data_IF_251358128897
#
_entry.id   IF_251358128897
#
_cell.length_a   1.000
_cell.length_b   1.000
_cell.length_c   1.000
_cell.angle_alpha   90.00
_cell.angle_beta   90.00
_cell.angle_gamma   90.00
#
_symmetry.space_group_name_H-M   'P 1'
#
loop_
_entity.id
_entity.type
_entity.pdbx_description
1 polymer ?
#
# COMPACT_ATOMS: atom_id res chain seq x y z
N UNK A 1 -6.59 7.21 3.23
CA UNK A 1 -6.38 6.85 1.82
C UNK A 1 -6.96 5.77 1.55
N UNK A 2 -5.90 4.43 2.09
CA UNK A 2 -5.90 3.20 1.51
C UNK A 2 -7.03 2.54 1.66
N UNK A 3 -7.89 2.75 3.00
CA UNK A 3 -9.06 2.25 3.62
C UNK A 3 -10.39 3.05 3.04
N UNK A 4 -9.89 4.03 2.32
CA UNK A 4 -11.21 4.16 1.52
C UNK A 4 -10.91 3.41 -0.07
N UNK A 5 -10.09 3.42 -0.45
CA UNK A 5 -9.96 2.49 -1.63
C UNK A 5 -10.30 0.84 -1.64
N UNK A 6 -9.77 0.54 -0.42
CA UNK A 6 -10.36 -0.89 0.21
C UNK A 6 -11.79 -1.11 0.21
N UNK A 7 -12.27 0.46 1.05
CA UNK A 7 -13.80 0.13 0.94
C UNK A 7 -14.65 -0.04 -0.22
N UNK A 8 -14.00 1.05 -1.64
CA UNK A 8 -14.48 1.14 -2.93
C UNK A 8 -14.28 -0.54 -3.55
N UNK A 9 -13.38 -0.76 -3.04
CA UNK A 9 -13.19 -2.43 -3.88
C UNK A 9 -14.14 -3.56 -3.31
N UNK A 10 -14.15 -3.77 -1.81
CA UNK A 10 -15.73 -4.32 -1.59
C UNK A 10 -17.04 -3.63 -2.64
N UNK A 11 -17.58 -2.17 -2.31
CA UNK A 11 -18.64 -1.47 -3.33
C UNK A 11 -18.49 -2.54 -4.79
N UNK A 12 -17.29 -2.60 -5.16
CA UNK A 12 -17.34 -2.82 -6.71
C UNK A 12 -17.26 -4.21 -6.53
N UNK A 13 -17.05 -5.37 -5.48
CA UNK A 13 -17.00 -6.59 -5.93
C UNK A 13 -18.23 -7.67 -6.12
N UNK A 14 -18.35 -8.29 -6.23
CA UNK A 14 -19.27 -9.31 -7.37
C UNK A 14 -20.08 -10.39 -6.89
N UNK A 15 -19.46 -10.74 -6.12
CA UNK A 15 -19.66 -11.86 -4.86
C UNK A 15 -19.45 -11.68 -3.35
N UNK A 16 -20.29 -12.01 -2.55
CA UNK A 16 -19.63 -11.91 -1.14
C UNK A 16 -18.65 -12.40 -0.92
N UNK A 17 -18.30 -13.56 -0.59
CA UNK A 17 -16.70 -13.99 -0.91
C UNK A 17 -15.74 -12.92 -0.90
N UNK A 18 -15.77 -11.94 -2.05
CA UNK A 18 -15.10 -10.80 -2.86
C UNK A 18 -15.09 -9.36 -1.35
N UNK A 19 -16.60 -9.78 -1.29
CA UNK A 19 -16.60 -7.93 -0.44
C UNK A 19 -16.19 -8.55 0.92
N UNK A 20 -16.41 -9.74 1.32
CA UNK A 20 -15.88 -10.07 2.37
C UNK A 20 -14.51 -10.17 2.18
N UNK A 21 -13.72 -10.48 1.68
CA UNK A 21 -12.01 -10.39 1.60
C UNK A 21 -11.47 -8.58 1.36
N UNK A 22 -12.46 -8.00 0.58
CA UNK A 22 -12.46 -6.43 0.73
C UNK A 22 -12.35 -6.09 2.01
N UNK A 23 -13.48 -6.62 2.63
CA UNK A 23 -13.33 -5.76 3.96
C UNK A 23 -12.44 -6.05 5.10
N UNK A 24 -12.22 -7.30 5.13
CA UNK A 24 -11.46 -7.61 5.91
C UNK A 24 -9.65 -6.94 5.86
N UNK A 25 -9.50 -6.70 4.18
CA UNK A 25 -8.21 -5.54 3.69
C UNK A 25 -8.03 -4.46 4.85
N UNK A 26 -9.54 -3.82 4.74
CA UNK A 26 -9.56 -2.48 5.00
C UNK A 26 -9.79 -2.29 6.79
N UNK A 27 -10.36 -3.48 7.30
CA UNK A 27 -10.00 -3.94 9.07
C UNK A 27 -8.12 -3.85 9.05
N UNK A 28 -7.94 -4.42 8.21
CA UNK A 28 -6.44 -4.59 8.57
C UNK A 28 -5.65 -3.66 8.51
N UNK A 29 -5.82 -2.55 7.23
CA UNK A 29 -5.51 -1.36 7.37
C UNK A 29 -5.65 -0.28 7.86
N UNK A 30 -6.86 -0.31 8.78
CA UNK A 30 -7.76 0.41 10.19
C UNK A 30 -6.15 -0.09 11.23
N UNK A 31 -6.40 -1.38 11.42
CA UNK A 31 -5.51 -1.99 12.66
C UNK A 31 -3.93 -1.11 12.61
N UNK A 32 -3.87 -0.99 11.19
CA UNK A 32 -2.23 -0.53 10.99
C UNK A 32 -1.84 0.55 11.29
N UNK A 33 -2.99 1.61 11.56
CA UNK A 33 -2.81 2.91 12.04
C UNK A 33 -2.64 2.77 13.65
N UNK A 34 -2.82 2.28 14.18
CA UNK A 34 -2.43 1.94 15.32
C UNK A 34 -0.64 1.75 15.57
N UNK A 35 -0.14 0.89 14.70
CA UNK A 35 1.18 0.57 14.66
C UNK A 35 1.93 1.85 14.46
N UNK A 36 1.32 2.58 13.13
CA UNK A 36 1.97 3.90 12.84
C UNK A 36 2.24 4.85 13.89
N UNK A 37 0.68 5.11 14.50
CA UNK A 37 0.53 5.72 15.61
C UNK A 37 1.76 5.87 16.77
N UNK A 38 2.12 4.49 17.14
CA UNK A 38 3.45 4.12 18.07
C UNK A 38 4.46 3.84 17.53
N UNK A 39 5.09 4.10 15.90
CA UNK A 39 5.97 4.48 15.36
C UNK A 39 6.22 5.77 15.58
N UNK A 40 5.56 6.54 15.45
CA UNK A 40 5.51 7.99 15.42
C UNK A 40 5.88 8.90 17.03
N UNK A 41 4.99 7.97 17.96
CA UNK A 41 5.12 8.20 18.96
C UNK A 41 6.95 7.86 19.76
N UNK A 42 7.09 6.50 19.29
CA UNK A 42 8.50 6.34 19.43
C UNK A 42 9.56 6.97 18.74
N UNK A 43 9.42 7.97 17.39
CA UNK A 43 10.20 8.84 17.03
C UNK A 43 9.85 10.31 17.71
N UNK A 44 8.91 10.81 18.87
CA UNK A 44 8.74 11.59 19.94
C UNK A 44 7.81 12.53 19.34
N UNK A 45 6.73 11.68 17.83
CA UNK A 45 6.37 12.79 17.59
C UNK A 45 4.57 12.58 18.38
N UNK A 46 3.76 13.38 18.75
CA UNK A 46 2.86 13.46 19.32
C UNK A 46 1.73 13.35 18.91
N UNK A 47 0.64 12.84 19.03
CA UNK A 47 -0.75 12.66 18.36
C UNK A 47 -1.21 14.49 18.19
N UNK A 48 -0.96 15.23 18.72
CA UNK A 48 -1.66 16.28 18.00
C UNK A 48 -0.14 17.28 16.95
N UNK A 49 0.80 16.70 16.82
CA UNK A 49 1.58 16.93 15.94
C UNK A 49 1.19 15.96 14.63
N UNK A 50 0.70 15.02 14.93
CA UNK A 50 0.59 14.01 13.90
C UNK A 50 -0.87 14.51 13.21
N UNK A 51 -1.70 14.50 13.54
CA UNK A 51 -3.14 15.47 13.73
C UNK A 51 -3.01 16.52 12.76
N UNK A 52 -2.15 17.22 13.50
CA UNK A 52 -2.06 18.98 12.60
C UNK A 52 -0.92 18.81 11.16
N UNK A 53 -0.85 17.26 11.14
CA UNK A 53 0.22 17.39 9.88
C UNK A 53 0.08 17.93 8.61
N UNK A 54 0.08 18.85 7.60
CA UNK A 54 0.12 19.15 6.45
C UNK A 54 0.07 18.03 5.38
N UNK A 55 -0.39 17.54 4.93
CA UNK A 55 -0.34 16.42 3.64
C UNK A 55 0.49 16.85 2.25
N UNK A 56 1.88 16.53 2.32
CA UNK A 56 2.69 16.79 1.27
C UNK A 56 1.91 16.76 -0.14
N UNK A 57 2.75 17.26 -0.89
CA UNK A 57 1.97 17.56 -1.95
C UNK A 57 2.44 15.69 -2.85
N UNK A 58 3.14 15.40 -2.59
CA UNK A 58 4.02 13.40 -2.82
C UNK A 58 2.74 12.99 -2.50
N UNK A 59 2.10 12.99 -1.08
CA UNK A 59 1.20 11.89 -0.51
C UNK A 59 -0.19 12.42 -0.93
N UNK A 60 -0.71 13.41 -1.31
CA UNK A 60 -1.81 14.03 -1.94
C UNK A 60 -2.05 13.79 -3.38
N UNK A 61 -0.90 13.51 -4.14
CA UNK A 61 -0.67 13.06 -5.27
C UNK A 61 -0.89 11.83 -5.83
N UNK A 62 -0.26 11.02 -4.88
CA UNK A 62 -0.20 9.37 -4.30
C UNK A 62 -1.76 9.17 -4.16
N UNK A 63 -2.45 9.85 -3.22
CA UNK A 63 -3.85 9.59 -2.88
C UNK A 63 -4.76 9.79 -3.95
N UNK A 64 -4.94 10.86 -4.62
CA UNK A 64 -5.68 11.62 -5.13
C UNK A 64 -5.62 10.46 -6.74
N UNK A 65 -4.45 9.78 -7.18
CA UNK A 65 -4.25 8.57 -7.97
C UNK A 65 -4.79 7.20 -7.14
N UNK A 66 -4.58 6.88 -6.21
CA UNK A 66 -5.33 5.43 -5.90
C UNK A 66 -7.16 5.91 -5.70
N UNK A 67 -7.40 7.41 -5.41
CA UNK A 67 -8.95 7.49 -5.87
C UNK A 67 -9.47 7.37 -7.20
N UNK A 68 -8.95 8.28 -8.19
CA UNK A 68 -9.33 8.11 -8.97
C UNK A 68 -9.23 6.80 -9.68
N UNK A 69 -8.44 5.81 -9.80
CA UNK A 69 -8.56 4.70 -9.72
C UNK A 69 -10.10 3.59 -9.01
N UNK A 70 -9.58 4.29 -7.91
CA UNK A 70 -10.74 3.49 -7.03
C UNK A 70 -12.24 4.26 -7.97
N UNK A 71 -12.56 5.22 -7.89
CA UNK A 71 -13.57 5.70 -8.58
C UNK A 71 -14.04 5.63 -10.20
N UNK A 72 -12.91 5.41 -10.70
CA UNK A 72 -13.42 5.51 -11.96
C UNK A 72 -12.73 4.17 -12.78
N UNK A 73 -12.30 3.44 -12.26
CA UNK A 73 -11.66 2.27 -12.65
C UNK A 73 -12.29 1.39 -12.33
N UNK A 74 -12.40 -0.04 -13.15
CA UNK A 74 -12.89 -1.62 -12.71
C UNK A 74 -12.12 -2.02 -11.18
N UNK A 75 -12.67 -3.19 -10.77
CA UNK A 75 -12.12 -4.01 -9.82
C UNK A 75 -10.87 -4.54 -10.27
N UNK A 76 -10.58 -4.93 -11.54
CA UNK A 76 -9.11 -5.11 -11.88
C UNK A 76 -8.36 -4.00 -11.86
N UNK A 77 -8.32 -2.81 -12.07
CA UNK A 77 -6.93 -1.59 -11.98
C UNK A 77 -7.59 -1.15 -10.05
N UNK A 78 -8.64 -1.71 -9.85
CA UNK A 78 -8.55 -0.99 -8.70
C UNK A 78 -7.62 -2.74 -7.23
N UNK A 79 -7.92 -3.43 -7.77
CA UNK A 79 -6.77 -4.48 -7.73
C UNK A 79 -5.48 -4.11 -7.42
N UNK A 80 -5.02 -3.74 -8.78
CA UNK A 80 -3.35 -3.97 -9.09
C UNK A 80 -3.25 -2.52 -8.47
N UNK A 81 -4.21 -1.58 -8.19
CA UNK A 81 -3.30 -0.09 -7.65
C UNK A 81 -2.76 -0.50 -5.99
N UNK A 82 -3.90 -1.22 -5.59
CA UNK A 82 -3.90 -1.90 -4.07
C UNK A 82 -2.57 -2.57 -4.11
N UNK A 83 -2.55 -3.25 -4.97
CA UNK A 83 -1.29 -4.38 -4.97
C UNK A 83 0.16 -3.63 -5.09
N UNK A 84 -0.05 -2.79 -5.90
CA UNK A 84 1.77 -1.93 -6.25
C UNK A 84 1.66 -1.66 -4.86
N UNK A 85 1.64 -1.19 -3.84
CA UNK A 85 1.82 -1.00 -2.22
C UNK A 85 2.23 -2.40 -1.39
N UNK A 86 1.35 -2.95 -1.58
CA UNK A 86 1.27 -3.87 -0.89
C UNK A 86 2.42 -5.47 -1.18
N UNK A 87 2.71 -5.17 -2.39
CA UNK A 87 3.95 -5.80 -3.44
C UNK A 87 5.08 -5.40 -2.88
N UNK A 88 5.25 -3.50 -3.35
CA UNK A 88 6.21 -2.94 -3.27
C UNK A 88 7.33 -3.07 -1.96
N UNK A 89 6.08 -2.93 -0.60
CA UNK A 89 6.32 -3.03 0.67
C UNK A 89 7.03 -4.42 1.35
N UNK A 90 6.55 -5.53 0.74
CA UNK A 90 6.58 -6.72 1.10
C UNK A 90 7.77 -6.99 0.54
N UNK A 91 8.52 -6.99 -0.91
CA UNK A 91 9.85 -7.31 -1.09
C UNK A 91 11.01 -5.93 -0.15
N UNK A 92 10.55 -5.09 -0.44
CA UNK A 92 11.24 -4.12 0.27
C UNK A 92 11.61 -4.50 1.95
N UNK A 93 10.70 -5.05 2.32
CA UNK A 93 10.84 -5.58 3.97
C UNK A 93 11.84 -6.63 3.93
N UNK A 94 11.88 -7.79 2.41
CA UNK A 94 12.37 -8.88 2.67
C UNK A 94 13.93 -8.82 2.41
N UNK A 95 13.90 -7.87 1.12
CA UNK A 95 15.61 -7.56 1.05
C UNK A 95 16.17 -6.53 2.02
N UNK A 96 15.31 -5.94 3.27
CA UNK A 96 15.95 -5.73 4.13
C UNK A 96 16.51 -6.40 5.54
N UNK A 97 15.58 -7.62 5.51
CA UNK A 97 16.16 -8.49 6.85
C UNK A 97 17.25 -8.82 6.38
N UNK A 98 18.32 -8.55 5.53
CA UNK A 98 20.00 -9.24 5.51
C UNK A 98 20.62 -8.20 6.24
N UNK A 99 19.74 -6.85 6.45
CA UNK A 99 20.89 -5.75 7.35
C UNK A 99 21.00 -6.25 8.78
N UNK A 100 21.87 -5.34 9.15
CA UNK A 100 22.40 -5.18 10.30
C UNK A 100 21.67 -5.02 11.22
N UNK A 101 20.87 -5.48 12.43
CA UNK A 101 19.40 -5.57 13.20
C UNK A 101 19.24 -4.98 14.64
N UNK A 102 20.63 -4.64 15.12
CA UNK A 102 20.70 -4.82 16.51
C UNK A 102 21.51 -2.79 16.10
N UNK A 103 20.84 -2.47 17.24
CA UNK A 103 20.58 -1.45 17.48
C UNK A 103 20.14 -0.31 16.39
N UNK A 104 19.43 -0.96 15.45
CA UNK A 104 18.67 -0.35 13.94
C UNK A 104 17.64 0.59 14.33
N UNK A 105 17.44 1.69 14.09
CA UNK A 105 15.89 2.24 14.60
C UNK A 105 14.91 2.38 13.65
N UNK A 106 15.31 1.19 12.40
CA UNK A 106 14.31 0.79 12.02
C UNK A 106 13.94 -0.87 12.14
N UNK A 107 14.31 -1.54 12.83
CA UNK A 107 14.44 -2.85 13.20
C UNK A 107 12.58 -3.24 12.72
N UNK A 108 11.91 -2.77 13.70
CA UNK A 108 10.89 -2.90 13.63
C UNK A 108 9.90 -2.88 12.64
N UNK A 109 10.43 -1.55 11.54
CA UNK A 109 9.81 -2.10 9.86
C UNK A 109 10.09 -3.05 9.74
N UNK A 110 11.52 -3.13 9.68
CA UNK A 110 12.15 -4.00 8.69
C UNK A 110 11.14 -5.90 8.93
N UNK A 111 11.20 -5.89 10.49
CA UNK A 111 10.54 -6.92 10.87
C UNK A 111 9.14 -7.37 11.00
N UNK A 112 8.33 -6.08 10.73
CA UNK A 112 6.88 -6.38 10.54
C UNK A 112 6.48 -6.29 8.79
N UNK A 113 7.31 -5.50 8.18
CA UNK A 113 7.23 -6.32 6.21
C UNK A 113 7.99 -7.44 6.03
N UNK A 114 8.92 -7.55 6.71
CA UNK A 114 9.24 -9.00 6.58
C UNK A 114 8.96 -10.14 7.15
N UNK A 115 7.45 -10.03 8.07
CA UNK A 115 7.29 -10.81 8.88
C UNK A 115 6.33 -11.59 8.11
N UNK A 116 5.79 -12.82 8.89
CA UNK A 116 4.85 -13.98 8.52
C UNK A 116 3.79 -13.83 8.20
N UNK A 117 3.23 -12.16 8.94
CA UNK A 117 1.50 -11.80 8.50
C UNK A 117 1.67 -11.07 7.78
N UNK A 118 2.57 -10.01 7.53
CA UNK A 118 2.77 -8.88 5.98
C UNK A 118 3.11 -10.11 5.03
N UNK A 119 4.16 -11.01 5.05
CA UNK A 119 4.31 -11.85 3.92
C UNK A 119 3.17 -12.56 3.36
N UNK A 120 2.21 -13.40 4.32
CA UNK A 120 0.73 -13.70 4.20
C UNK A 120 -0.02 -12.83 3.35
N UNK A 121 -0.02 -11.93 3.77
CA UNK A 121 -0.88 -10.85 2.65
C UNK A 121 -0.42 -10.69 1.61
N UNK A 122 1.01 -10.40 1.39
CA UNK A 122 1.88 -10.51 0.18
C UNK A 122 0.80 -11.77 -0.63
N UNK A 123 1.08 -12.92 -0.51
CA UNK A 123 0.64 -14.02 -1.10
C UNK A 123 -0.80 -14.64 -1.48
N UNK A 124 -1.27 -13.80 -0.62
CA UNK A 124 -2.90 -13.88 -0.80
C UNK A 124 -3.25 -13.12 -1.49
N UNK A 125 -2.50 -11.53 -1.89
CA UNK A 125 -2.69 -10.58 -2.71
C UNK A 125 -2.07 -11.11 -4.19
N UNK A 126 -1.41 -12.05 -4.84
CA UNK A 126 -0.61 -12.44 -5.78
C UNK A 126 -1.58 -13.75 -5.97
N UNK A 127 -2.49 -14.12 -5.24
CA UNK A 127 -3.16 -15.52 -5.51
C UNK A 127 -4.48 -14.92 -6.45
N UNK A 128 -5.33 -13.84 -5.68
CA UNK A 128 -6.32 -12.98 -6.29
C UNK A 128 -6.18 -12.32 -7.61
N UNK A 129 -4.77 -11.57 -7.49
CA UNK A 129 -4.98 -11.24 -9.07
C UNK A 129 -4.21 -12.54 -9.70
N UNK A 130 -3.82 -13.59 -9.77
CA UNK A 130 -3.82 -14.70 -10.57
C UNK A 130 -5.23 -15.21 -11.01
N UNK A 131 -5.91 -15.91 -9.77
CA UNK A 131 -7.12 -16.18 -9.90
C UNK A 131 -8.22 -15.53 -10.91
N UNK A 132 -8.32 -13.94 -10.65
CA UNK A 132 -8.52 -13.10 -11.77
C UNK A 132 -8.37 -13.00 -12.57
N UNK A 133 -7.38 -13.15 -12.86
CA UNK A 133 -6.63 -12.71 -14.70
C UNK A 133 -6.82 -14.15 -15.23
N UNK A 134 -6.72 -15.80 -14.31
CA UNK A 134 -6.70 -16.69 -15.23
C UNK A 134 -8.58 -16.62 -15.54
N UNK A 135 -9.34 -16.20 -14.97
CA UNK A 135 -10.72 -16.20 -14.48
C UNK A 135 -11.74 -15.63 -16.27
N UNK A 136 -10.37 -14.72 -16.36
CA UNK A 136 -10.81 -13.63 -16.90
C UNK A 136 -9.06 -12.67 -18.02
N UNK A 137 -9.29 -13.76 -18.91
CA UNK A 137 -7.74 -13.52 -19.64
C UNK A 137 -8.00 -11.90 -20.21
N UNK A 138 -6.70 -10.90 -20.06
CA UNK A 138 -7.08 -9.85 -20.37
C UNK A 138 -6.66 -9.86 -22.10
N UNK A 139 -7.50 -8.99 -22.77
CA UNK A 139 -6.97 -8.40 -24.01
C UNK A 139 -5.63 -7.74 -24.05
N UNK A 140 -4.67 -7.60 -25.26
CA UNK A 140 -3.59 -6.81 -25.03
C UNK A 140 -3.66 -5.54 -24.62
N UNK A 141 -5.37 -5.07 -25.37
CA UNK A 141 -5.40 -3.76 -24.81
C UNK A 141 -5.70 -3.53 -23.53
N UNK A 142 -6.42 -4.37 -22.78
CA UNK A 142 -6.61 -4.50 -21.30
C UNK A 142 -4.96 -4.52 -20.41
N UNK A 143 -4.82 -5.34 -20.90
CA UNK A 143 -3.42 -5.61 -20.18
C UNK A 143 -2.13 -4.52 -20.18
N UNK A 144 -2.62 -3.72 -21.21
CA UNK A 144 -1.77 -2.44 -20.86
C UNK A 144 -2.37 -1.30 -20.48
N UNK A 145 -3.76 -1.37 -19.92
CA UNK A 145 -4.03 0.02 -19.40
C UNK A 145 -3.40 -1.01 -17.60
N UNK A 146 -3.65 -2.07 -17.18
CA UNK A 146 -2.91 -3.08 -16.08
C UNK A 146 -1.63 -2.14 -16.33
N UNK A 147 -0.81 -2.57 -16.94
CA UNK A 147 0.45 -2.40 -17.19
C UNK A 147 0.87 -0.71 -16.55
N UNK A 148 -0.34 -0.40 -17.20
CA UNK A 148 0.04 2.01 -17.12
C UNK A 148 -0.62 1.95 -15.63
N UNK A 149 -1.55 1.43 -14.86
CA UNK A 149 -2.11 1.47 -13.77
C UNK A 149 -0.69 1.09 -12.92
N UNK A 150 -0.42 0.29 -13.15
CA UNK A 150 0.80 -0.17 -12.13
C UNK A 150 1.78 0.88 -12.38
N UNK A 151 2.28 0.93 -13.25
CA UNK A 151 3.34 1.93 -13.39
C UNK A 151 4.02 3.21 -12.56
N UNK A 152 2.86 4.14 -13.06
CA UNK A 152 2.10 5.45 -12.72
C UNK A 152 2.18 4.67 -11.42
N UNK A 153 1.57 3.88 -10.29
CA UNK A 153 1.59 3.77 -8.79
C UNK A 153 2.83 3.27 -8.49
N UNK A 154 3.49 2.83 -9.03
CA UNK A 154 4.84 2.64 -8.55
C UNK A 154 5.71 3.97 -8.59
N UNK A 155 5.61 4.81 -10.12
CA UNK A 155 6.13 5.99 -9.93
C UNK A 155 6.14 7.29 -8.90
N UNK A 156 4.95 7.14 -8.43
CA UNK A 156 4.24 8.08 -7.28
C UNK A 156 4.65 7.15 -5.79
N UNK A 157 4.54 5.80 -5.67
CA UNK A 157 5.56 5.06 -4.43
C UNK A 157 6.89 6.15 -4.36
N UNK A 158 7.57 6.19 -5.21
CA UNK A 158 9.05 6.37 -5.59
C UNK A 158 8.98 7.87 -4.94
N UNK A 159 8.28 8.74 -5.79
CA UNK A 159 8.03 9.49 -5.33
C UNK A 159 7.83 10.23 -3.74
N UNK A 160 6.92 8.90 -3.30
CA UNK A 160 7.16 8.46 -1.53
C UNK A 160 7.78 8.87 -0.81
N UNK A 161 8.73 7.91 -1.49
CA UNK A 161 10.00 7.51 -0.85
C UNK A 161 11.44 8.53 -1.13
N UNK A 162 11.07 9.16 -2.16
CA UNK A 162 12.01 10.29 -2.20
C UNK A 162 11.88 11.55 -1.52
N UNK A 163 10.12 12.07 -1.50
CA UNK A 163 10.12 13.02 -0.53
C UNK A 163 10.40 12.73 1.01
N UNK A 164 10.84 11.26 1.72
CA UNK A 164 11.26 11.02 3.11
C UNK A 164 12.98 11.40 2.91
N UNK A 165 13.23 10.93 2.02
CA UNK A 165 15.13 10.95 1.93
C UNK A 165 15.51 12.33 1.60
N UNK A 166 14.46 13.44 0.86
CA UNK A 166 15.18 14.76 0.67
C UNK A 166 14.73 16.01 2.00
N UNK A 167 13.21 15.28 2.67
CA UNK A 167 13.05 16.41 4.27
C UNK A 167 14.37 15.66 4.71
N UNK A 168 14.59 14.46 5.15
CA UNK A 168 16.44 14.02 5.73
C UNK A 168 17.43 15.11 5.53
N UNK A 169 17.43 15.64 3.91
CA UNK A 169 18.65 16.31 3.68
C UNK A 169 18.69 17.81 3.75
N UNK A 170 17.19 18.30 4.16
CA UNK A 170 16.65 19.95 4.53
C UNK A 170 16.98 19.72 6.00
N UNK A 171 17.31 18.68 7.18
CA UNK A 171 17.15 19.14 7.87
C UNK A 171 18.91 18.99 8.98
N UNK A 172 20.03 18.81 7.43
CA UNK A 172 21.07 18.81 7.56
C UNK A 172 21.38 20.06 7.18
#
# INVERSE_FOLDING_TARGET
MRVHCCSLLAAKSDSFPAIDSAMQTTLNVLREIDTHKAFCAGFGVSLEELDATEESIETTAYGCYLMDIGLKGDTMKLLIVLLACLLGYGEVGLRLKTAELEGNPYRRWIEDYSGPHYQGAVRAGLELIEERAQADPPSSARLKEWLMVWDQCTRLETAFWAMGLNAAQADQ
#
